data_IF_993450002110
#
_entry.id   IF_993450002110
#
_cell.length_a   1.000
_cell.length_b   1.000
_cell.length_c   1.000
_cell.angle_alpha   90.00
_cell.angle_beta   90.00
_cell.angle_gamma   90.00
#
_symmetry.space_group_name_H-M   'P 1'
#
loop_
_entity.id
_entity.type
_entity.pdbx_description
1 polymer ?
#
# COMPACT_ATOMS: atom_id res chain seq x y z
N UNK A 1 -22.59 -17.78 -18.47
CA UNK A 1 -21.73 -16.98 -19.01
C UNK A 1 -20.43 -16.53 -19.94
N UNK A 2 -20.51 -16.01 -20.73
CA UNK A 2 -19.05 -16.24 -21.92
C UNK A 2 -17.90 -15.39 -21.55
N UNK A 3 -16.76 -14.93 -22.09
CA UNK A 3 -15.68 -14.40 -21.45
C UNK A 3 -15.74 -12.71 -21.88
N UNK A 4 -16.41 -13.16 -22.84
CA UNK A 4 -16.93 -11.45 -23.36
C UNK A 4 -17.71 -10.56 -22.29
N UNK A 5 -18.75 -11.50 -21.39
CA UNK A 5 -19.24 -10.51 -20.45
C UNK A 5 -18.58 -10.76 -19.52
N UNK A 6 -17.26 -10.68 -18.76
CA UNK A 6 -16.54 -10.26 -17.90
C UNK A 6 -15.57 -9.14 -18.76
N UNK A 7 -15.79 -8.20 -17.61
CA UNK A 7 -14.89 -7.40 -17.33
C UNK A 7 -13.18 -7.39 -18.40
N UNK A 8 -12.74 -6.37 -19.17
CA UNK A 8 -11.28 -6.71 -19.25
C UNK A 8 -10.23 -6.83 -18.38
N UNK A 9 -9.33 -7.37 -18.63
CA UNK A 9 -8.08 -7.37 -17.66
C UNK A 9 -7.46 -6.00 -16.88
N UNK A 10 -7.43 -4.89 -17.88
CA UNK A 10 -7.02 -4.43 -17.46
C UNK A 10 -7.73 -2.94 -16.61
N UNK A 11 -9.00 -3.36 -16.42
CA UNK A 11 -9.78 -3.14 -15.57
C UNK A 11 -9.52 -3.65 -14.26
N UNK A 12 -9.21 -4.77 -14.01
CA UNK A 12 -8.60 -5.93 -13.05
C UNK A 12 -7.62 -4.79 -11.83
N UNK A 13 -6.42 -4.34 -12.80
CA UNK A 13 -5.35 -4.12 -12.21
C UNK A 13 -5.48 -2.99 -11.42
N UNK A 14 -6.53 -1.97 -11.63
CA UNK A 14 -6.88 -0.93 -10.76
C UNK A 14 -7.42 -0.81 -8.91
N UNK A 15 -7.89 -2.48 -9.27
CA UNK A 15 -8.69 -2.83 -7.78
C UNK A 15 -7.24 -3.77 -6.83
N UNK A 16 -5.93 -3.83 -7.64
CA UNK A 16 -5.16 -4.60 -7.24
C UNK A 16 -3.73 -3.77 -5.74
N UNK A 17 -3.54 -3.35 -5.13
CA UNK A 17 -2.62 -3.30 -4.33
C UNK A 17 -1.49 -4.10 -4.00
N UNK A 18 -0.21 -3.67 -4.44
CA UNK A 18 0.50 -4.57 -3.96
C UNK A 18 1.17 -4.73 -2.29
N UNK A 19 1.45 -5.88 -1.73
CA UNK A 19 1.54 -5.94 -0.10
C UNK A 19 2.57 -4.60 0.39
N UNK A 20 2.01 -4.23 1.55
CA UNK A 20 3.16 -3.45 2.03
C UNK A 20 4.39 -4.09 2.60
N UNK A 21 5.41 -3.58 1.67
CA UNK A 21 6.91 -4.09 2.10
C UNK A 21 7.93 -3.09 2.05
N UNK A 22 8.70 -3.06 3.43
CA UNK A 22 10.00 -2.04 3.80
C UNK A 22 10.71 -1.74 2.80
N UNK A 23 11.24 -0.76 2.40
CA UNK A 23 12.74 -0.80 1.78
C UNK A 23 13.83 -1.35 3.10
N UNK A 24 14.31 -2.62 2.72
CA UNK A 24 15.14 -3.12 3.88
C UNK A 24 14.89 -4.69 4.19
N UNK A 25 13.39 -4.62 3.52
CA UNK A 25 13.30 -6.05 3.47
C UNK A 25 12.93 -6.49 1.86
N UNK A 26 12.89 -5.50 1.26
CA UNK A 26 13.62 -5.84 -0.02
C UNK A 26 14.36 -4.69 -1.18
N UNK A 27 15.25 -5.09 -1.72
CA UNK A 27 15.94 -4.51 -2.30
C UNK A 27 15.36 -3.05 -2.53
N UNK A 28 15.99 -2.10 -2.96
CA UNK A 28 15.56 -0.43 -3.34
C UNK A 28 15.02 -0.57 -4.87
N UNK A 29 15.81 -1.47 -5.72
CA UNK A 29 15.61 -1.68 -6.98
C UNK A 29 14.20 -2.74 -6.74
N UNK A 30 14.59 -3.60 -6.50
CA UNK A 30 12.74 -4.51 -6.34
C UNK A 30 11.78 -3.42 -6.08
N UNK A 31 11.89 -2.24 -5.06
CA UNK A 31 10.72 -1.72 -4.51
C UNK A 31 10.01 -0.73 -5.72
N UNK A 32 11.43 -0.17 -6.33
CA UNK A 32 11.19 0.94 -7.34
C UNK A 32 10.87 0.10 -9.03
N UNK A 33 10.99 -1.27 -8.70
CA UNK A 33 10.18 -2.12 -9.99
C UNK A 33 8.87 -2.39 -9.79
N UNK A 34 9.01 -2.64 -8.25
CA UNK A 34 6.48 -2.94 -8.46
C UNK A 34 6.46 -2.13 -8.55
N UNK A 35 6.74 -0.18 -7.54
CA UNK A 35 6.04 0.88 -7.90
C UNK A 35 5.72 1.43 -9.57
N UNK A 36 6.92 0.96 -10.24
CA UNK A 36 6.87 1.30 -11.66
C UNK A 36 5.63 0.85 -12.29
N UNK A 37 5.64 -0.53 -12.19
CA UNK A 37 5.06 -1.60 -12.66
C UNK A 37 3.41 -1.05 -12.57
N UNK A 38 3.02 -1.37 -11.05
CA UNK A 38 1.43 -0.75 -10.36
C UNK A 38 1.09 0.45 -11.17
N UNK A 39 2.24 1.43 -11.30
CA UNK A 39 1.58 2.85 -11.78
C UNK A 39 1.48 2.98 -13.16
N UNK A 40 1.97 2.24 -13.99
CA UNK A 40 2.23 1.61 -15.28
C UNK A 40 0.96 1.15 -15.94
N UNK A 41 0.04 0.08 -14.46
CA UNK A 41 -0.95 -0.89 -14.65
C UNK A 41 -2.11 0.00 -14.29
N UNK A 42 -1.98 0.95 -13.67
CA UNK A 42 -3.04 1.79 -13.30
C UNK A 42 -3.40 1.41 -11.50
N UNK A 43 -2.64 0.27 -11.28
CA UNK A 43 -3.16 -0.20 -9.93
C UNK A 43 -1.94 0.71 -8.56
N UNK A 44 -2.25 0.56 -7.51
CA UNK A 44 -1.47 1.02 -6.45
C UNK A 44 0.06 -0.10 -5.81
N UNK A 45 1.27 0.87 -5.49
CA UNK A 45 1.83 0.22 -4.93
C UNK A 45 1.98 1.08 -3.57
N UNK A 46 2.73 0.08 -2.80
CA UNK A 46 3.32 0.35 -0.94
C UNK A 46 4.39 0.25 -0.56
N UNK A 47 4.66 1.31 -0.08
CA UNK A 47 5.76 2.06 1.07
C UNK A 47 6.32 1.00 1.49
N UNK A 48 5.56 0.34 2.73
CA UNK A 48 5.54 0.01 3.44
C UNK A 48 5.97 0.96 4.93
N UNK A 49 6.91 -0.01 6.18
CA UNK A 49 7.20 1.06 6.84
C UNK A 49 8.35 1.79 7.36
N UNK A 50 8.85 1.76 5.93
CA UNK A 50 10.36 2.27 6.08
C UNK A 50 10.53 3.71 5.73
N UNK A 51 9.97 4.25 5.38
CA UNK A 51 9.44 5.60 4.44
C UNK A 51 9.58 5.12 3.08
N UNK A 52 10.35 6.46 2.22
CA UNK A 52 10.22 6.76 0.65
C UNK A 52 11.20 7.51 0.14
N UNK A 53 12.55 7.44 -0.67
CA UNK A 53 13.13 7.79 -0.80
C UNK A 53 12.80 9.75 -1.58
N UNK A 54 12.79 10.52 -1.32
CA UNK A 54 12.48 11.61 -1.72
C UNK A 54 12.87 11.96 -3.39
N UNK A 55 13.98 11.40 -3.41
CA UNK A 55 14.20 11.29 -5.30
C UNK A 55 13.17 10.45 -6.06
N UNK A 56 12.30 9.37 -5.43
CA UNK A 56 11.12 8.92 -5.90
C UNK A 56 10.17 9.99 -6.50
N UNK A 57 9.82 10.71 -5.49
CA UNK A 57 8.57 12.04 -5.55
C UNK A 57 8.52 12.81 -7.23
N UNK A 58 7.45 12.61 -7.26
CA UNK A 58 7.52 13.23 -9.10
C UNK A 58 8.04 12.28 -10.02
N UNK A 59 8.34 10.95 -9.58
CA UNK A 59 8.68 9.89 -11.05
C UNK A 59 7.55 9.44 -10.84
N UNK A 60 7.52 8.09 -11.68
CA UNK A 60 6.48 6.77 -12.03
C UNK A 60 7.40 6.16 -11.13
N UNK A 61 7.67 6.18 -10.29
CA UNK A 61 8.37 4.65 -9.39
C UNK A 61 8.10 5.39 -7.67
N UNK A 62 7.17 6.38 -7.67
CA UNK A 62 6.62 6.62 -6.23
C UNK A 62 5.43 6.04 -5.99
N UNK A 63 5.21 4.92 -4.59
CA UNK A 63 4.34 4.50 -4.10
C UNK A 63 3.17 5.62 -4.16
N UNK A 64 1.85 5.09 -4.63
CA UNK A 64 1.05 5.85 -4.37
C UNK A 64 0.50 5.83 -2.61
N UNK A 65 0.19 4.36 -2.17
CA UNK A 65 0.06 3.85 -1.06
C UNK A 65 1.47 4.06 0.01
N UNK A 66 1.07 5.46 0.80
CA UNK A 66 1.92 5.24 1.87
C UNK A 66 1.41 5.09 3.48
N UNK A 67 2.53 4.07 3.86
CA UNK A 67 2.41 3.54 5.55
C UNK A 67 2.73 4.17 6.60
N UNK A 68 1.66 4.59 7.18
CA UNK A 68 2.12 5.27 9.11
C UNK A 68 2.10 3.70 9.79
N UNK A 69 3.06 3.57 10.29
CA UNK A 69 3.13 2.60 11.47
C UNK A 69 3.93 3.05 13.08
N UNK A 70 3.85 2.62 13.55
CA UNK A 70 4.05 3.32 15.07
C UNK A 70 5.43 3.68 15.19
N UNK A 71 6.59 3.43 14.91
CA UNK A 71 7.68 3.49 14.51
C UNK A 71 7.96 4.76 13.60
N UNK A 72 6.63 5.28 12.69
CA UNK A 72 7.02 6.05 12.01
C UNK A 72 8.33 6.16 11.21
N UNK A 73 8.76 5.83 11.16
CA UNK A 73 10.50 5.48 10.04
C UNK A 73 10.11 6.28 8.66
N UNK A 74 10.67 6.92 8.40
CA UNK A 74 10.84 7.82 6.93
C UNK A 74 9.53 8.62 6.81
N UNK A 75 8.38 9.16 7.66
CA UNK A 75 7.19 9.93 8.02
C UNK A 75 7.66 10.99 8.11
N UNK A 76 7.77 11.62 6.75
CA UNK A 76 7.90 13.57 6.67
C UNK A 76 6.54 13.93 6.18
N UNK A 77 6.56 15.50 6.45
CA UNK A 77 5.51 15.79 5.87
C UNK A 77 5.28 15.87 4.20
N UNK A 78 6.65 15.73 3.45
CA UNK A 78 7.19 15.89 2.29
C UNK A 78 6.35 14.39 1.32
N UNK A 79 6.48 13.56 2.21
CA UNK A 79 6.26 11.59 2.13
C UNK A 79 4.70 11.69 1.94
N UNK A 80 3.98 12.70 2.96
CA UNK A 80 2.25 12.49 3.00
C UNK A 80 1.79 13.39 2.33
N UNK A 81 2.60 14.23 1.63
CA UNK A 81 2.34 15.13 0.77
C UNK A 81 2.22 14.65 -0.50
N UNK A 82 2.69 13.91 -0.80
CA UNK A 82 3.47 12.84 -2.10
C UNK A 82 2.41 11.21 -2.10
N UNK A 83 1.20 11.32 -1.07
CA UNK A 83 0.67 10.07 -1.08
C UNK A 83 -0.88 10.23 -1.55
N UNK A 84 -1.25 9.03 -2.74
CA UNK A 84 -2.63 9.36 -2.87
C UNK A 84 -3.66 8.83 -2.12
N UNK A 85 -3.16 7.79 -1.15
CA UNK A 85 -3.68 6.69 -0.02
C UNK A 85 -2.78 6.81 1.18
N UNK A 86 -2.99 7.19 2.29
CA UNK A 86 -2.06 6.73 3.61
C UNK A 86 -3.19 5.18 4.29
N UNK A 87 -2.06 5.16 4.19
CA UNK A 87 -2.41 3.21 5.47
C UNK A 87 -1.56 3.38 6.84
N UNK A 88 -2.67 3.55 8.11
CA UNK A 88 -2.93 3.69 9.02
C UNK A 88 -2.23 1.73 9.21
N UNK A 89 -0.80 1.66 9.89
CA UNK A 89 -0.55 0.33 10.12
C UNK A 89 -1.24 0.28 11.87
N UNK A 90 -2.26 -0.25 11.82
CA UNK A 90 -2.33 -0.73 13.62
C UNK A 90 -2.22 -2.04 13.63
N UNK A 91 -2.04 -2.90 12.74
CA UNK A 91 -1.46 -4.60 13.44
C UNK A 91 -0.95 -5.02 11.95
N UNK A 92 0.07 -6.22 12.32
CA UNK A 92 0.55 -7.01 10.96
C UNK A 92 0.22 -8.47 11.66
N UNK A 93 -0.21 -9.46 10.79
CA UNK A 93 -0.44 -10.79 11.22
C UNK A 93 0.99 -11.93 11.31
N UNK A 94 1.91 -11.08 10.87
CA UNK A 94 3.02 -11.96 10.74
C UNK A 94 3.64 -11.73 12.46
N UNK A 95 3.74 -10.98 13.21
CA UNK A 95 4.18 -10.96 14.58
C UNK A 95 2.56 -10.71 15.38
N UNK A 96 2.31 -11.99 16.09
CA UNK A 96 1.53 -11.87 16.90
C UNK A 96 1.32 -10.69 18.41
N UNK A 97 2.18 -9.71 18.50
CA UNK A 97 2.11 -8.97 19.29
C UNK A 97 1.18 -7.26 18.81
N UNK A 98 0.08 -7.08 19.19
CA UNK A 98 -0.29 -6.12 19.52
C UNK A 98 -1.40 -5.17 18.37
N UNK A 99 -2.54 -5.98 18.57
CA UNK A 99 -3.72 -5.40 18.32
C UNK A 99 -4.35 -4.38 18.85
N UNK A 100 -4.45 -3.01 17.68
CA UNK A 100 -4.91 -1.93 18.60
C UNK A 100 -6.29 -1.43 17.79
N UNK A 101 -7.66 -0.87 18.98
CA UNK A 101 -8.58 -1.44 17.88
C UNK A 101 -8.97 0.62 17.93
N UNK A 102 -9.41 1.05 16.46
CA UNK A 102 -9.83 1.90 15.80
C UNK A 102 -10.98 2.53 16.19
N UNK A 103 -11.98 3.13 16.83
CA UNK A 103 -13.22 3.60 16.36
C UNK A 103 -13.00 5.38 15.39
N UNK A 104 -13.85 4.96 14.37
CA UNK A 104 -14.00 6.59 14.41
C UNK A 104 -13.31 7.35 12.94
N UNK A 105 -12.46 6.35 11.76
CA UNK A 105 -11.87 7.50 10.84
C UNK A 105 -13.21 7.13 9.54
N UNK A 106 -13.59 8.65 9.22
CA UNK A 106 -14.10 8.43 8.39
C UNK A 106 -13.40 8.16 6.68
N UNK A 107 -13.54 7.48 5.92
CA UNK A 107 -12.74 6.88 5.13
C UNK A 107 -10.96 6.84 5.04
N UNK A 108 -10.74 5.43 5.85
CA UNK A 108 -9.47 4.79 5.74
C UNK A 108 -9.51 3.78 4.85
N UNK A 109 -8.72 3.53 3.53
CA UNK A 109 -8.70 2.44 3.57
C UNK A 109 -7.50 1.29 4.43
N UNK A 110 -8.28 1.31 5.94
CA UNK A 110 -7.76 0.25 6.23
C UNK A 110 -7.55 -1.27 6.03
N UNK A 111 -6.36 -1.02 5.02
CA UNK A 111 -5.89 -2.42 4.63
C UNK A 111 -5.61 -3.44 6.02
N UNK A 112 -6.71 -4.24 6.19
CA UNK A 112 -6.56 -5.20 6.92
C UNK A 112 -6.62 -6.50 6.11
N UNK A 113 -4.93 -6.83 6.21
CA UNK A 113 -4.62 -8.01 5.75
C UNK A 113 -4.30 -8.84 7.05
N UNK A 114 -6.17 -8.97 7.40
CA UNK A 114 -6.53 -9.61 8.38
C UNK A 114 -7.55 -10.86 7.52
N UNK A 115 -7.11 -11.91 7.29
CA UNK A 115 -7.73 -13.18 6.15
C UNK A 115 -9.33 -12.52 6.32
N UNK A 116 -10.12 -12.83 5.26
CA UNK A 116 -10.85 -13.67 4.97
C UNK A 116 -11.40 -14.49 6.50
N UNK A 117 -12.63 -13.91 6.98
CA UNK A 117 -13.68 -13.79 7.55
C UNK A 117 -14.23 -12.51 7.56
N UNK A 118 -15.10 -12.53 6.33
CA UNK A 118 -16.72 -12.28 6.40
C UNK A 118 -17.56 -13.42 6.72
N UNK A 119 -18.35 -14.31 7.98
CA UNK A 119 -19.33 -14.30 7.98
C UNK A 119 -20.53 -13.63 9.01
N UNK A 120 -21.38 -13.30 8.67
CA UNK A 120 -22.75 -12.93 9.09
C UNK A 120 -22.03 -11.63 9.66
#
# INVERSE_FOLDING_TARGET
MTIDEVEPASELFKRFDTAAMSIGALSPEAHEALAEAMNSLGGNSNSGEGGEDPARYGTNKVSRIKQVASGRFGVTPAYLVNADVIQIKVAQARNRAKAVSCRGIKSLRISLNCAIQCRA
#
